data_IF_874766989522
#
_entry.id   IF_874766989522
#
_cell.length_a   1.000
_cell.length_b   1.000
_cell.length_c   1.000
_cell.angle_alpha   90.00
_cell.angle_beta   90.00
_cell.angle_gamma   90.00
#
_symmetry.space_group_name_H-M   'P 1'
#
loop_
_entity.id
_entity.type
_entity.pdbx_description
1 polymer ?
#
# COMPACT_ATOMS: atom_id res chain seq x y z
N UNK A 1 9.62 12.22 15.26
CA UNK A 1 10.06 10.84 16.08
C UNK A 1 11.70 10.77 15.76
N UNK A 2 12.56 10.13 16.68
CA UNK A 2 14.12 9.78 16.96
C UNK A 2 13.73 8.32 15.71
N UNK A 3 14.98 8.37 14.77
CA UNK A 3 14.56 6.86 13.75
C UNK A 3 15.19 6.03 14.56
N UNK A 4 16.03 5.96 15.65
CA UNK A 4 16.47 4.90 16.88
C UNK A 4 15.64 4.04 17.30
N UNK A 5 14.71 4.91 18.05
CA UNK A 5 13.40 4.45 18.73
C UNK A 5 12.73 3.80 18.00
N UNK A 6 12.01 3.97 17.01
CA UNK A 6 10.97 3.87 15.51
C UNK A 6 11.59 1.81 15.69
N UNK A 7 12.94 2.28 14.85
CA UNK A 7 13.68 0.96 14.85
C UNK A 7 14.16 -0.22 15.74
N UNK A 8 14.11 0.29 17.03
CA UNK A 8 14.24 -0.53 18.54
C UNK A 8 13.42 -0.48 19.08
N UNK A 9 12.10 0.06 18.87
CA UNK A 9 11.11 -0.61 18.76
C UNK A 9 9.89 -1.06 17.63
N UNK A 10 10.38 -1.23 17.01
CA UNK A 10 10.22 -2.39 15.47
C UNK A 10 8.76 -1.66 14.75
N UNK A 11 8.64 -0.20 14.73
CA UNK A 11 7.56 0.00 14.50
C UNK A 11 7.17 -0.36 12.65
N UNK A 12 8.49 -0.19 12.02
CA UNK A 12 8.74 -0.97 10.47
C UNK A 12 7.94 -2.24 10.51
N UNK A 13 8.05 -2.87 11.30
CA UNK A 13 7.45 -4.14 11.30
C UNK A 13 5.69 -4.32 11.55
N UNK A 14 4.83 -3.81 11.87
CA UNK A 14 3.57 -2.85 12.03
C UNK A 14 3.25 -2.51 10.93
N UNK A 15 4.25 -1.06 10.43
CA UNK A 15 3.79 -1.10 9.28
C UNK A 15 3.80 -1.99 8.10
N UNK A 16 5.07 -3.21 8.18
CA UNK A 16 4.81 -4.30 7.13
C UNK A 16 3.60 -5.26 7.28
N UNK A 17 2.68 -5.31 8.11
CA UNK A 17 2.12 -5.97 9.32
C UNK A 17 -0.02 -5.19 8.33
N UNK A 18 0.39 -3.58 8.09
CA UNK A 18 -0.39 -3.04 7.92
C UNK A 18 -0.79 -3.08 6.23
N UNK A 19 0.40 -2.82 5.95
CA UNK A 19 1.06 -2.87 4.13
C UNK A 19 0.02 -4.20 3.93
N UNK A 20 0.38 -5.31 4.18
CA UNK A 20 -0.02 -6.40 3.87
C UNK A 20 -2.09 -6.50 3.73
N UNK A 21 -2.54 -5.63 4.99
CA UNK A 21 -3.75 -4.98 4.85
C UNK A 21 -4.35 -4.37 3.29
N UNK A 22 -3.60 -3.39 2.84
CA UNK A 22 -4.16 -2.81 2.31
C UNK A 22 -4.80 -3.40 1.06
N UNK A 23 -5.79 -2.88 0.24
CA UNK A 23 -6.74 -2.77 -0.94
C UNK A 23 -6.10 -2.35 -2.33
N UNK A 24 -4.96 -1.62 -2.76
CA UNK A 24 -4.47 -0.99 -3.82
C UNK A 24 -3.01 -0.62 -3.16
N UNK A 25 -2.39 -0.01 -4.56
CA UNK A 25 -0.97 0.53 -4.28
C UNK A 25 -0.84 2.19 -3.25
N UNK A 26 -2.50 2.98 -3.76
CA UNK A 26 -2.79 3.57 -2.98
C UNK A 26 -2.47 3.94 -1.46
N UNK A 27 -3.52 2.90 -0.94
CA UNK A 27 -3.43 3.02 0.06
C UNK A 27 -2.49 2.14 1.16
N UNK A 28 -1.32 1.42 0.22
CA UNK A 28 -0.19 1.10 0.32
C UNK A 28 0.85 2.08 0.62
N UNK A 29 0.83 3.30 0.00
CA UNK A 29 1.61 4.72 0.22
C UNK A 29 1.39 5.49 1.46
N UNK A 30 0.08 4.86 1.48
CA UNK A 30 -0.73 6.15 2.75
C UNK A 30 -0.22 5.38 4.34
N UNK A 31 0.14 4.18 3.87
CA UNK A 31 0.33 3.21 5.09
C UNK A 31 2.01 3.49 5.57
N UNK A 32 2.59 3.70 4.60
CA UNK A 32 3.87 4.15 4.56
C UNK A 32 4.44 5.50 4.91
N UNK A 33 3.53 6.49 4.40
CA UNK A 33 3.93 7.92 4.67
C UNK A 33 2.83 7.65 6.94
N UNK A 34 2.52 6.88 7.39
CA UNK A 34 2.22 7.05 8.41
C UNK A 34 3.18 7.09 9.38
N UNK A 35 3.04 8.13 9.75
CA UNK A 35 3.40 8.16 11.62
C UNK A 35 2.84 8.34 12.63
N UNK A 36 3.48 8.15 13.80
CA UNK A 36 2.91 8.87 14.99
C UNK A 36 2.33 10.12 15.36
N UNK A 37 1.17 10.58 15.89
CA UNK A 37 0.98 11.66 15.84
C UNK A 37 0.97 12.54 17.45
N UNK A 38 1.16 13.69 17.26
CA UNK A 38 1.27 14.03 19.03
C UNK A 38 0.43 15.26 19.36
N UNK A 39 -0.57 15.43 18.70
CA UNK A 39 -1.60 15.98 19.19
C UNK A 39 -3.25 15.13 19.43
N UNK A 40 -3.89 15.04 20.43
CA UNK A 40 -4.91 14.43 21.03
C UNK A 40 -6.00 14.58 20.16
N UNK A 41 -6.27 15.71 19.87
CA UNK A 41 -7.40 15.01 18.84
C UNK A 41 -7.69 14.59 17.71
N UNK A 42 -5.97 15.16 16.56
CA UNK A 42 -5.79 14.21 15.68
C UNK A 42 -5.43 12.63 15.74
N UNK A 43 -4.75 12.48 17.00
CA UNK A 43 -5.02 10.69 17.42
C UNK A 43 -6.69 10.24 17.64
N UNK A 44 -7.23 10.89 18.14
CA UNK A 44 -8.80 10.50 18.27
C UNK A 44 -9.53 10.70 17.44
N UNK A 45 -9.44 10.97 16.49
CA UNK A 45 -9.96 11.21 15.01
C UNK A 45 -9.62 10.02 14.63
N UNK A 46 -8.12 9.69 14.35
CA UNK A 46 -7.64 8.45 13.45
C UNK A 46 -7.91 7.04 14.36
N UNK A 47 -8.08 7.14 15.73
CA UNK A 47 -8.49 6.01 16.47
C UNK A 47 -10.14 5.68 16.07
N UNK A 48 -10.93 6.66 15.89
CA UNK A 48 -12.17 6.58 15.25
C UNK A 48 -12.29 6.08 13.96
N UNK A 49 -11.42 6.58 13.03
CA UNK A 49 -11.60 6.21 11.76
C UNK A 49 -11.13 4.47 11.76
N UNK A 50 -10.16 4.40 12.64
CA UNK A 50 -10.28 2.80 12.76
C UNK A 50 -11.27 2.04 13.27
N UNK A 51 -11.75 2.53 14.13
CA UNK A 51 -13.34 1.94 14.91
C UNK A 51 -13.84 1.84 13.81
N UNK A 52 -14.56 3.13 13.15
CA UNK A 52 -15.87 2.15 11.99
C UNK A 52 -15.47 1.58 11.14
N UNK A 53 -14.02 1.99 10.36
CA UNK A 53 -13.44 0.81 9.52
C UNK A 53 -13.39 -0.31 9.57
N UNK A 54 -13.10 -1.03 11.10
CA UNK A 54 -13.35 -2.20 12.42
C UNK A 54 -14.57 -2.60 12.43
N UNK A 55 -15.43 -1.92 12.05
CA UNK A 55 -17.00 -2.36 12.10
C UNK A 55 -17.41 -2.66 11.10
N UNK A 56 -17.37 -2.15 10.01
CA UNK A 56 -17.40 -2.36 8.54
C UNK A 56 -16.76 -3.31 8.30
N UNK A 57 -15.30 -4.22 8.47
CA UNK A 57 -15.19 -5.16 7.85
C UNK A 57 -15.49 -6.23 8.50
N UNK A 58 -16.47 -5.77 10.01
CA UNK A 58 -16.95 -7.23 10.76
C UNK A 58 -18.24 -7.91 9.89
N UNK A 59 -18.93 -6.60 9.55
CA UNK A 59 -20.53 -6.82 8.88
C UNK A 59 -20.41 -6.49 7.54
N UNK A 60 -19.44 -5.97 6.74
CA UNK A 60 -20.20 -5.94 5.59
C UNK A 60 -18.90 -5.91 4.38
N UNK A 61 -19.10 -5.34 3.14
CA UNK A 61 -18.00 -5.58 2.40
C UNK A 61 -17.88 -4.43 1.91
N UNK A 62 -16.57 -3.57 1.64
CA UNK A 62 -16.06 -2.47 1.22
C UNK A 62 -15.88 -2.16 -0.13
N UNK A 63 -16.25 -1.48 -1.10
CA UNK A 63 -16.27 -1.57 -2.34
C UNK A 63 -15.36 -0.81 -2.75
N UNK A 64 -13.93 -1.76 -2.56
CA UNK A 64 -12.53 -0.98 -2.78
C UNK A 64 -11.84 -1.68 -4.06
N UNK A 65 -12.08 -2.78 -4.36
CA UNK A 65 -12.02 -3.52 -5.43
C UNK A 65 -11.93 -2.70 -6.92
N UNK A 66 -10.78 -3.25 -7.22
CA UNK A 66 -10.62 -2.40 -8.83
C UNK A 66 -9.81 -0.79 -8.39
N UNK A 67 -9.64 -0.63 -7.22
CA UNK A 67 -8.87 0.90 -7.19
C UNK A 67 -7.36 0.60 -8.05
N UNK A 68 -7.08 1.46 -8.77
CA UNK A 68 -5.74 1.51 -9.72
C UNK A 68 -5.30 3.28 -9.66
N UNK A 69 -3.78 3.44 -9.24
CA UNK A 69 -3.06 4.26 -9.83
C UNK A 69 -3.29 4.99 -10.51
N UNK A 70 -4.51 6.04 -11.44
CA UNK A 70 -4.36 6.62 -12.65
C UNK A 70 -3.61 7.94 -12.38
N UNK A 71 -2.48 8.19 -11.75
CA UNK A 71 -2.13 9.75 -11.68
C UNK A 71 -1.18 9.99 -12.67
N UNK A 72 -0.26 9.24 -13.26
CA UNK A 72 0.21 8.99 -14.56
C UNK A 72 -0.78 9.66 -15.79
N UNK A 73 -1.95 8.82 -16.00
CA UNK A 73 -2.79 8.82 -16.96
C UNK A 73 -3.55 10.00 -16.65
N UNK A 74 -3.77 10.77 -15.59
CA UNK A 74 -4.69 12.26 -15.20
C UNK A 74 -3.50 12.94 -15.34
N UNK A 75 -2.38 12.77 -15.29
CA UNK A 75 -0.86 14.04 -15.52
C UNK A 75 -1.15 14.37 -17.24
N UNK A 76 -1.18 13.22 -17.67
CA UNK A 76 -0.87 13.31 -19.81
C UNK A 76 -2.51 13.85 -20.03
N UNK A 77 -3.65 13.50 -19.53
CA UNK A 77 -4.72 14.43 -19.88
C UNK A 77 -4.88 15.79 -19.76
N UNK A 78 -4.20 15.95 -18.66
CA UNK A 78 -4.18 17.53 -17.98
C UNK A 78 -2.77 18.67 -19.01
N UNK A 79 -2.29 17.62 -19.65
CA UNK A 79 -1.59 18.17 -20.94
C UNK A 79 -2.24 18.24 -22.21
N UNK A 80 -3.28 17.85 -22.16
CA UNK A 80 -3.80 17.78 -23.18
C UNK A 80 -3.45 16.33 -24.44
N UNK A 81 -3.03 15.07 -23.52
CA UNK A 81 -2.42 14.21 -24.12
C UNK A 81 -3.75 13.21 -24.47
N UNK A 82 -3.78 12.11 -25.93
CA UNK A 82 -4.73 11.49 -26.08
C UNK A 82 -3.92 10.29 -25.14
N UNK A 83 -4.73 9.86 -24.63
CA UNK A 83 -4.76 8.82 -23.64
C UNK A 83 -5.23 7.55 -24.29
N UNK A 84 -4.24 6.29 -23.94
CA UNK A 84 -4.10 4.97 -24.59
C UNK A 84 -5.95 4.48 -24.43
N UNK A 85 -5.99 3.10 -24.59
CA UNK A 85 -7.57 2.43 -23.97
C UNK A 85 -7.42 2.08 -22.58
N UNK A 86 -6.32 1.27 -22.03
CA UNK A 86 -5.99 0.44 -20.84
C UNK A 86 -5.96 2.07 -19.98
N UNK A 87 -5.31 3.05 -20.36
CA UNK A 87 -5.32 4.42 -19.56
C UNK A 87 -6.88 4.85 -19.01
N UNK A 88 -7.52 4.54 -20.08
CA UNK A 88 -9.17 5.25 -19.84
C UNK A 88 -9.56 3.99 -19.12
N UNK A 89 -9.52 2.78 -19.43
CA UNK A 89 -10.61 1.66 -18.49
C UNK A 89 -9.86 2.30 -17.33
N UNK A 90 -8.13 2.16 -16.81
CA UNK A 90 -7.77 2.35 -15.27
C UNK A 90 -8.80 3.35 -14.56
N UNK A 91 -9.13 4.53 -15.42
CA UNK A 91 -9.97 5.47 -15.34
C UNK A 91 -11.51 5.56 -15.26
N UNK A 92 -12.04 4.29 -15.78
CA UNK A 92 -12.97 4.26 -15.43
C UNK A 92 -13.97 2.98 -14.01
N UNK A 93 -12.53 2.32 -13.78
CA UNK A 93 -12.20 1.76 -12.77
C UNK A 93 -11.98 2.49 -11.78
N UNK A 94 -10.96 4.20 -10.90
CA UNK A 94 -11.92 4.54 -10.81
C UNK A 94 -13.12 5.29 -10.27
N UNK A 95 -13.66 5.83 -11.37
CA UNK A 95 -15.45 6.54 -11.12
C UNK A 95 -15.49 5.35 -11.09
N UNK A 96 -16.21 3.53 -11.08
CA UNK A 96 -16.29 2.70 -10.17
C UNK A 96 -16.41 2.69 -8.91
N UNK A 97 -15.45 2.98 -8.51
CA UNK A 97 -14.67 2.85 -7.44
C UNK A 97 -15.47 4.16 -6.06
N UNK A 98 -15.07 4.93 -6.63
CA UNK A 98 -15.89 6.49 -6.58
C UNK A 98 -17.00 6.14 -6.09
N UNK A 99 -17.60 5.90 -7.24
CA UNK A 99 -19.59 5.61 -7.58
C UNK A 99 -20.42 4.68 -6.50
N UNK A 100 -19.26 3.36 -5.99
CA UNK A 100 -19.74 2.64 -5.23
C UNK A 100 -19.60 2.71 -3.68
N UNK A 101 -18.62 3.07 -3.48
CA UNK A 101 -18.18 3.97 -2.28
C UNK A 101 -19.07 5.25 -1.87
N UNK A 102 -19.24 6.22 -2.62
CA UNK A 102 -20.31 7.24 -2.27
C UNK A 102 -21.48 6.65 -2.23
N UNK A 103 -21.88 5.51 -2.97
CA UNK A 103 -23.38 4.80 -2.48
C UNK A 103 -23.16 4.01 -1.85
N UNK A 104 -22.17 3.86 -0.61
CA UNK A 104 -22.12 3.07 0.57
C UNK A 104 -22.02 3.60 1.59
N UNK A 105 -21.45 5.02 1.66
CA UNK A 105 -21.57 5.96 2.80
C UNK A 105 -22.84 6.63 2.63
N UNK A 106 -23.31 6.94 1.48
CA UNK A 106 -24.81 7.54 1.75
C UNK A 106 -25.81 6.91 2.66
N UNK A 107 -25.79 5.83 2.95
CA UNK A 107 -27.22 5.20 3.72
C UNK A 107 -26.98 5.11 4.83
N UNK A 108 -25.82 5.30 5.17
CA UNK A 108 -24.66 4.55 6.77
C UNK A 108 -23.83 6.11 7.08
N UNK A 109 -24.29 6.95 6.83
CA UNK A 109 -24.15 8.21 7.84
C UNK A 109 -24.11 8.45 9.04
N UNK A 110 -25.55 7.89 9.49
CA UNK A 110 -25.25 7.72 11.11
C UNK A 110 -24.52 6.19 11.58
N UNK A 111 -24.63 5.59 11.05
CA UNK A 111 -23.36 4.15 11.67
C UNK A 111 -21.92 4.73 11.17
N UNK A 112 -21.45 4.79 10.28
CA UNK A 112 -20.10 6.01 10.29
C UNK A 112 -19.84 7.15 9.76
N UNK A 113 -20.28 7.93 11.11
CA UNK A 113 -20.31 9.39 10.80
C UNK A 113 -19.14 9.68 9.83
N UNK A 114 -17.47 9.45 10.70
CA UNK A 114 -16.20 9.92 10.11
C UNK A 114 -16.13 9.44 8.54
N UNK A 115 -16.26 8.24 8.30
CA UNK A 115 -15.95 7.67 6.81
C UNK A 115 -16.69 8.22 5.73
N UNK A 116 -18.07 8.28 6.35
CA UNK A 116 -18.87 8.67 5.63
C UNK A 116 -19.05 10.19 5.21
N UNK A 117 -18.19 11.19 6.19
CA UNK A 117 -17.55 12.49 5.77
C UNK A 117 -16.93 12.28 4.60
N UNK A 118 -15.92 11.72 4.38
CA UNK A 118 -14.76 10.99 3.35
C UNK A 118 -15.74 10.88 1.97
N UNK A 119 -16.76 9.73 2.50
CA UNK A 119 -17.23 9.00 1.11
C UNK A 119 -18.22 10.30 0.58
N UNK A 120 -19.08 11.26 1.45
CA UNK A 120 -19.70 11.97 1.15
C UNK A 120 -18.81 13.58 -0.32
N UNK A 121 -17.82 13.31 0.17
CA UNK A 121 -17.08 13.89 -0.48
C UNK A 121 -16.40 13.74 -1.99
N UNK A 122 -16.54 12.36 -1.98
CA UNK A 122 -16.55 11.31 -3.22
C UNK A 122 -17.45 12.09 -4.67
N UNK A 123 -17.10 12.34 -5.67
CA UNK A 123 -17.72 12.52 -6.86
C UNK A 123 -18.10 11.57 -7.92
N UNK A 124 -19.71 11.08 -8.20
CA UNK A 124 -19.10 10.08 -9.15
C UNK A 124 -19.58 10.60 -10.25
N UNK A 125 -18.90 10.45 -11.26
CA UNK A 125 -18.51 10.70 -12.46
C UNK A 125 -18.97 9.74 -13.62
N UNK A 126 -20.37 9.13 -13.45
CA UNK A 126 -20.80 8.19 -13.77
C UNK A 126 -21.06 8.37 -15.52
N UNK A 127 -21.19 9.43 -16.14
CA UNK A 127 -21.36 9.75 -17.74
C UNK A 127 -20.12 9.65 -18.09
N UNK A 128 -18.58 9.73 -17.56
CA UNK A 128 -17.44 9.54 -17.92
C UNK A 128 -17.27 7.74 -17.55
N UNK A 129 -17.13 7.04 -16.95
CA UNK A 129 -17.73 5.78 -16.99
C UNK A 129 -18.83 4.96 -17.72
N UNK A 130 -20.19 5.93 -18.09
CA UNK A 130 -20.70 5.35 -19.20
C UNK A 130 -20.03 5.40 -20.74
N UNK A 131 -18.88 6.72 -21.39
CA UNK A 131 -18.72 7.07 -22.12
C UNK A 131 -17.80 5.87 -22.49
N UNK A 132 -16.92 5.78 -21.84
CA UNK A 132 -15.79 4.38 -21.77
C UNK A 132 -16.10 3.49 -21.96
N UNK A 133 -16.79 2.78 -21.21
CA UNK A 133 -17.76 1.56 -21.54
C UNK A 133 -18.40 1.89 -22.48
N UNK A 134 -18.86 2.35 -23.42
CA UNK A 134 -19.60 2.25 -24.22
C UNK A 134 -18.55 2.39 -25.66
N UNK A 135 -17.81 2.80 -25.29
CA UNK A 135 -16.63 3.05 -26.43
C UNK A 135 -15.44 2.25 -26.37
N UNK A 136 -15.36 1.50 -25.60
CA UNK A 136 -13.57 0.72 -25.22
C UNK A 136 -14.66 -0.85 -24.62
N UNK A 137 -13.77 -1.68 -25.10
CA UNK A 137 -14.46 -3.12 -24.36
C UNK A 137 -13.31 -3.67 -22.92
N UNK A 138 -13.73 -4.68 -22.50
CA UNK A 138 -12.67 -5.13 -21.60
C UNK A 138 -11.95 -5.42 -21.78
N UNK A 139 -11.49 -6.17 -22.98
CA UNK A 139 -9.90 -6.14 -23.35
C UNK A 139 -9.14 -5.02 -23.56
N UNK A 140 -9.53 -3.84 -23.44
CA UNK A 140 -9.01 -2.33 -24.72
C UNK A 140 -9.08 -2.44 -25.92
N UNK A 141 -10.00 -2.90 -26.60
CA UNK A 141 -10.23 -2.73 -27.98
C UNK A 141 -11.37 -1.76 -27.83
N UNK A 142 -11.67 -0.77 -29.04
CA UNK A 142 -12.15 0.61 -28.91
C UNK A 142 -13.51 -0.42 -29.90
N UNK A 143 -14.87 -0.20 -29.40
CA UNK A 143 -15.79 -0.58 -30.36
C UNK A 143 -16.37 -0.66 -30.98
N UNK A 144 -17.02 -1.37 -31.94
CA UNK A 144 -17.86 -1.17 -33.11
C UNK A 144 -18.78 -0.19 -32.91
N UNK A 145 -19.40 0.10 -31.90
CA UNK A 145 -20.03 1.07 -31.24
C UNK A 145 -20.01 2.12 -30.87
N UNK A 146 -18.39 2.62 -30.65
CA UNK A 146 -18.03 3.88 -30.28
C UNK A 146 -18.22 4.76 -31.00
N UNK A 147 -18.59 4.61 -32.45
CA UNK A 147 -19.36 5.46 -33.61
C UNK A 147 -20.32 4.74 -34.50
N UNK A 148 -20.91 5.98 -35.45
CA UNK A 148 -21.47 5.10 -36.29
C UNK A 148 -20.50 5.14 -37.95
N UNK A 149 -19.14 5.93 -37.39
CA UNK A 149 -18.32 6.14 -38.71
C UNK A 149 -17.39 5.33 -38.74
N UNK A 150 -16.95 4.92 -37.34
CA UNK A 150 -16.08 3.39 -37.10
C UNK A 150 -16.84 2.32 -37.63
N UNK A 151 -17.85 2.06 -37.17
CA UNK A 151 -18.97 1.06 -37.46
C UNK A 151 -18.76 0.58 -39.70
N UNK A 152 -19.30 2.38 -40.05
CA UNK A 152 -19.10 1.87 -41.52
C UNK A 152 -17.67 1.37 -42.08
N UNK A 153 -16.43 1.92 -41.53
CA UNK A 153 -15.13 1.89 -42.06
C UNK A 153 -14.99 0.65 -41.75
N UNK A 154 -15.14 -0.24 -40.40
CA UNK A 154 -15.19 -1.89 -40.29
C UNK A 154 -15.39 -2.55 -41.49
N UNK A 155 -17.17 -2.28 -41.22
CA UNK A 155 -17.86 -2.69 -42.36
C UNK A 155 -16.94 -2.92 -43.86
N UNK A 156 -17.08 -1.71 -44.01
CA UNK A 156 -16.37 -1.48 -45.64
C UNK A 156 -14.66 -2.37 -45.86
N UNK A 157 -14.01 -2.20 -44.37
CA UNK A 157 -12.81 -3.53 -44.31
C UNK A 157 -13.22 -4.54 -44.52
N UNK A 158 -14.20 -5.40 -43.65
CA UNK A 158 -14.25 -6.81 -43.68
C UNK A 158 -14.83 -6.88 -45.25
N UNK A 159 -15.55 -6.07 -45.66
CA UNK A 159 -16.13 -6.31 -47.54
C UNK A 159 -15.13 -6.55 -48.15
N UNK A 160 -14.35 -5.50 -48.05
CA UNK A 160 -12.38 -5.42 -49.07
C UNK A 160 -12.34 -5.81 -49.17
N UNK A 161 -11.62 -6.58 -48.07
CA UNK A 161 -10.83 -7.97 -47.27
C UNK A 161 -11.39 -8.87 -48.03
N UNK A 162 -12.53 -9.73 -47.86
CA UNK A 162 -13.69 -10.50 -48.00
C UNK A 162 -13.72 -10.49 -49.42
N UNK A 163 -13.76 -9.73 -50.50
CA UNK A 163 -13.48 -9.26 -51.99
C UNK A 163 -12.34 -9.48 -52.14
N UNK A 164 -11.31 -8.89 -51.66
CA UNK A 164 -9.52 -9.39 -52.11
C UNK A 164 -9.48 -10.93 -52.07
N UNK A 165 -9.66 -11.65 -50.49
CA UNK A 165 -9.53 -12.94 -50.30
C UNK A 165 -10.12 -13.89 -51.62
N UNK A 166 -11.17 -13.01 -52.08
CA UNK A 166 -12.24 -14.38 -53.04
C UNK A 166 -11.31 -13.72 -54.38
N UNK A 167 -11.06 -12.94 -54.77
CA UNK A 167 -10.24 -12.57 -56.26
C UNK A 167 -8.49 -13.15 -55.92
N UNK A 168 -8.02 -13.48 -55.19
CA UNK A 168 -6.62 -13.80 -54.92
C UNK A 168 -6.82 -15.39 -55.06
N UNK A 169 -7.94 -16.19 -54.11
CA UNK A 169 -8.22 -17.63 -54.17
C UNK A 169 -9.24 -17.99 -55.58
N UNK A 170 -9.81 -17.06 -56.41
CA UNK A 170 -10.05 -17.72 -57.16
C UNK A 170 -8.64 -17.66 -58.21
N UNK A 171 -7.73 -16.54 -58.19
CA UNK A 171 -6.72 -16.67 -59.36
C UNK A 171 -5.49 -17.89 -59.01
N UNK A 172 -5.17 -18.19 -57.74
CA UNK A 172 -4.87 -19.24 -57.09
C UNK A 172 -5.62 -20.77 -57.72
N UNK A 173 -6.83 -20.92 -57.60
CA UNK A 173 -7.60 -22.23 -57.96
C UNK A 173 -7.57 -22.41 -59.61
N UNK A 174 -7.04 -21.22 -60.53
CA UNK A 174 -7.02 -21.23 -61.89
C UNK A 174 -5.92 -22.16 -62.20
N UNK A 175 -6.21 -23.33 -63.08
CA UNK A 175 -5.22 -24.42 -63.87
C UNK A 175 -3.77 -23.32 -64.92
N UNK A 176 -4.65 -22.15 -64.65
CA UNK A 176 -3.69 -21.24 -65.49
C UNK A 176 -2.20 -20.84 -64.88
N UNK A 177 -2.57 -20.44 -63.17
CA UNK A 177 -2.16 -19.84 -62.28
C UNK A 177 -1.39 -20.52 -61.40
N UNK A 178 -1.73 -21.64 -61.48
CA UNK A 178 -1.06 -22.80 -60.34
C UNK A 178 0.16 -23.29 -61.53
N UNK A 179 0.49 -23.56 -62.41
CA UNK A 179 1.60 -23.29 -63.12
C UNK A 179 2.69 -22.31 -62.99
N UNK A 180 2.46 -21.26 -62.49
CA UNK A 180 3.41 -20.30 -62.27
C UNK A 180 3.56 -19.91 -60.58
N UNK A 181 2.79 -20.65 -59.98
CA UNK A 181 3.27 -20.72 -58.68
C UNK A 181 3.95 -21.60 -57.97
N UNK A 182 4.74 -20.91 -56.74
CA UNK A 182 5.56 -22.07 -55.90
C UNK A 182 4.69 -22.95 -55.43
N UNK A 183 3.65 -22.58 -54.27
CA UNK A 183 2.94 -22.71 -54.02
C UNK A 183 1.34 -22.25 -54.01
N UNK A 184 0.38 -22.99 -54.09
CA UNK A 184 -1.03 -22.42 -53.88
C UNK A 184 -1.73 -22.02 -53.22
N UNK A 185 -0.83 -21.00 -52.86
CA UNK A 185 -1.40 -20.61 -51.22
C UNK A 185 -1.36 -18.27 -51.56
N UNK A 186 -2.31 -18.07 -50.77
CA UNK A 186 -2.62 -16.14 -50.39
C UNK A 186 -1.43 -16.27 -49.25
N UNK A 187 -0.34 -15.70 -49.48
CA UNK A 187 0.17 -15.23 -48.34
C UNK A 187 0.51 -13.53 -47.88
N UNK A 188 1.00 -13.45 -47.04
CA UNK A 188 1.54 -11.78 -46.80
C UNK A 188 2.63 -11.17 -46.56
N UNK A 189 2.88 -10.45 -47.53
CA UNK A 189 4.55 -9.69 -47.36
C UNK A 189 4.04 -8.26 -47.23
N UNK A 190 5.10 -7.29 -45.92
CA UNK A 190 4.76 -6.04 -45.92
C UNK A 190 3.67 -5.48 -46.14
N UNK A 191 2.57 -6.22 -45.42
CA UNK A 191 1.15 -6.06 -45.27
C UNK A 191 0.40 -5.96 -46.65
N UNK A 192 0.69 -6.55 -47.63
CA UNK A 192 0.19 -6.78 -48.16
C UNK A 192 -0.21 -8.52 -48.96
N UNK A 193 -1.20 -8.86 -49.63
CA UNK A 193 -1.75 -10.14 -49.99
C UNK A 193 -0.81 -9.89 -51.36
N UNK A 194 -0.15 -11.33 -51.41
CA UNK A 194 0.79 -11.70 -52.71
C UNK A 194 0.55 -13.19 -52.90
N UNK A 195 1.02 -13.42 -54.24
CA UNK A 195 0.87 -14.88 -54.68
C UNK A 195 2.84 -15.52 -54.80
N UNK A 196 3.32 -16.06 -54.71
CA UNK A 196 4.20 -16.61 -54.41
C UNK A 196 4.59 -17.25 -55.50
N UNK A 197 5.32 -16.68 -56.38
CA UNK A 197 5.39 -17.22 -58.42
C UNK A 197 6.96 -17.22 -58.40
N UNK A 198 7.03 -18.09 -58.90
CA UNK A 198 8.60 -18.93 -59.61
C UNK A 198 9.45 -18.37 -60.59
N UNK A 199 10.56 -17.84 -59.97
CA UNK A 199 11.43 -16.70 -60.60
C UNK A 199 11.38 -16.75 -62.24
N UNK A 200 11.17 -17.94 -62.57
CA UNK A 200 11.07 -18.18 -64.18
C UNK A 200 10.17 -17.89 -64.47
N UNK A 201 8.97 -17.72 -64.24
CA UNK A 201 7.67 -17.12 -64.57
C UNK A 201 7.42 -15.74 -64.12
N UNK A 202 8.40 -14.69 -63.70
CA UNK A 202 7.69 -13.68 -62.92
C UNK A 202 7.37 -13.04 -63.96
N UNK A 203 7.46 -12.63 -65.28
CA UNK A 203 6.74 -11.90 -66.49
C UNK A 203 5.79 -12.40 -67.05
N UNK A 204 5.16 -13.58 -66.63
CA UNK A 204 3.64 -14.20 -66.86
C UNK A 204 3.03 -13.69 -65.96
N UNK A 205 3.35 -13.25 -64.50
CA UNK A 205 1.88 -12.73 -63.68
C UNK A 205 1.91 -11.06 -63.44
N UNK A 206 1.19 -10.99 -64.54
CA UNK A 206 1.30 -8.96 -64.02
C UNK A 206 1.02 -8.62 -62.64
N UNK A 207 1.40 -7.76 -62.14
CA UNK A 207 1.53 -7.52 -60.82
C UNK A 207 2.56 -6.56 -60.55
N UNK A 208 2.54 -6.15 -59.46
CA UNK A 208 3.80 -5.50 -58.17
C UNK A 208 4.45 -6.23 -57.17
N UNK A 209 5.91 -6.65 -57.74
CA UNK A 209 6.95 -7.65 -56.54
C UNK A 209 7.10 -6.47 -55.61
N UNK A 210 6.81 -6.83 -54.30
CA UNK A 210 6.82 -7.09 -53.19
C UNK A 210 7.99 -7.36 -52.63
N UNK A 211 8.64 -8.76 -52.49
CA UNK A 211 9.47 -9.70 -52.06
C UNK A 211 10.06 -10.47 -52.82
N UNK A 212 11.33 -11.11 -52.35
CA UNK A 212 11.75 -11.96 -53.35
C UNK A 212 11.98 -13.17 -51.79
N UNK A 213 12.20 -14.12 -52.06
CA UNK A 213 13.05 -15.88 -50.90
C UNK A 213 14.40 -15.25 -51.08
N UNK A 214 14.91 -15.66 -50.04
CA UNK A 214 16.12 -15.79 -49.34
C UNK A 214 17.20 -16.39 -50.68
N UNK A 215 16.67 -17.60 -51.02
CA UNK A 215 17.13 -18.16 -52.10
C UNK A 215 17.01 -17.83 -53.30
N UNK A 216 16.49 -16.76 -53.71
CA UNK A 216 15.81 -16.32 -54.78
C UNK A 216 15.10 -16.73 -55.55
N UNK A 217 14.53 -18.04 -55.71
CA UNK A 217 13.91 -19.06 -56.30
C UNK A 217 12.36 -18.64 -56.31
N UNK A 218 12.12 -17.55 -55.48
CA UNK A 218 10.05 -17.07 -55.40
C UNK A 218 10.06 -15.94 -55.36
N UNK A 219 9.31 -14.75 -55.80
CA UNK A 219 8.91 -13.94 -56.17
C UNK A 219 7.24 -13.57 -55.43
N UNK A 220 6.85 -12.37 -54.56
CA UNK A 220 6.13 -12.27 -53.42
C UNK A 220 5.29 -11.38 -54.76
N UNK A 221 4.21 -11.43 -55.67
CA UNK A 221 3.52 -10.98 -56.54
C UNK A 221 2.50 -10.27 -56.12
N UNK A 222 1.88 -8.97 -56.30
CA UNK A 222 0.52 -8.60 -55.86
C UNK A 222 -0.13 -8.56 -57.20
N UNK A 223 -1.34 -9.08 -57.77
CA UNK A 223 -1.09 -9.54 -59.17
C UNK A 223 -2.08 -7.83 -59.53
N UNK A 224 -2.35 -7.36 -60.48
CA UNK A 224 -2.81 -6.26 -60.73
C UNK A 224 -4.42 -6.22 -60.52
N UNK A 225 -4.95 -7.42 -60.56
CA UNK A 225 -6.27 -7.36 -59.90
C UNK A 225 -6.98 -7.33 -59.02
N UNK A 226 -5.59 -6.99 -57.45
CA UNK A 226 -5.71 -7.14 -56.57
C UNK A 226 -5.00 -5.68 -55.94
N UNK A 227 -4.48 -5.09 -56.94
CA UNK A 227 -3.79 -3.92 -56.12
C UNK A 227 -4.88 -2.79 -55.89
N UNK A 228 -6.22 -2.53 -56.51
CA UNK A 228 -7.10 -1.58 -56.47
C UNK A 228 -7.52 -1.49 -55.00
N UNK A 229 -7.96 -3.08 -55.04
CA UNK A 229 -8.73 -3.78 -53.80
C UNK A 229 -7.86 -3.22 -52.67
N UNK A 230 -6.52 -3.77 -52.94
CA UNK A 230 -5.58 -3.34 -51.43
C UNK A 230 -5.36 -1.96 -50.77
N UNK A 231 -5.05 -1.15 -52.16
CA UNK A 231 -5.63 0.10 -51.90
C UNK A 231 -6.24 0.67 -50.97
N UNK A 232 -7.27 0.41 -51.44
CA UNK A 232 -8.52 1.25 -51.10
C UNK A 232 -9.10 0.41 -49.48
N UNK A 233 -7.81 -0.70 -48.99
CA UNK A 233 -8.43 -1.63 -47.68
C UNK A 233 -6.93 -0.63 -47.36
N UNK A 234 -6.12 -0.72 -47.08
CA UNK A 234 -4.69 -0.02 -46.72
C UNK A 234 -5.88 1.59 -46.33
N UNK A 235 -6.28 2.45 -47.44
CA UNK A 235 -7.22 3.44 -47.05
C UNK A 235 -8.21 3.53 -45.83
N UNK A 236 -8.95 2.90 -46.42
CA UNK A 236 -9.46 2.49 -45.23
C UNK A 236 -8.98 2.01 -43.58
N UNK A 237 -7.83 1.52 -43.74
CA UNK A 237 -7.33 0.89 -42.38
C UNK A 237 -6.57 2.40 -41.95
N UNK A 238 -6.51 3.55 -42.51
CA UNK A 238 -5.82 4.44 -42.12
C UNK A 238 -7.08 5.06 -41.83
N UNK A 239 -8.06 5.04 -42.18
CA UNK A 239 -9.54 5.81 -42.04
C UNK A 239 -9.65 5.53 -40.34
N UNK A 240 -9.73 3.69 -40.11
CA UNK A 240 -10.03 3.60 -39.23
C UNK A 240 -9.05 3.89 -38.04
N UNK A 241 -7.84 3.94 -38.55
CA UNK A 241 -6.69 4.47 -37.27
C UNK A 241 -6.98 6.29 -36.66
N UNK A 242 -7.42 6.74 -37.94
CA UNK A 242 -7.84 8.08 -37.22
C UNK A 242 -8.98 8.24 -36.48
N UNK A 243 -10.07 7.92 -37.15
CA UNK A 243 -11.03 7.89 -36.43
C UNK A 243 -11.01 7.22 -35.36
N UNK A 244 -10.62 5.87 -34.84
CA UNK A 244 -10.04 5.89 -33.27
C UNK A 244 -9.70 6.71 -32.58
N UNK A 245 -8.24 7.30 -33.06
CA UNK A 245 -7.58 8.33 -32.42
C UNK A 245 -8.11 9.58 -32.42
N UNK A 246 -9.37 9.59 -32.90
CA UNK A 246 -10.59 10.82 -32.57
C UNK A 246 -11.35 10.31 -31.70
N UNK A 247 -11.45 8.75 -31.52
CA UNK A 247 -12.49 8.81 -30.55
C UNK A 247 -11.86 8.61 -29.19
N UNK A 248 -10.96 8.33 -29.39
CA UNK A 248 -9.79 8.15 -27.88
C UNK A 248 -9.52 10.03 -27.34
N UNK A 249 -9.14 10.61 -28.19
CA UNK A 249 -9.23 12.12 -28.26
C UNK A 249 -10.29 12.83 -27.45
N UNK A 250 -11.57 12.57 -27.67
CA UNK A 250 -12.78 13.39 -27.13
C UNK A 250 -12.79 12.13 -25.31
N UNK A 251 -13.05 10.84 -25.49
CA UNK A 251 -13.01 10.59 -24.20
C UNK A 251 -12.03 10.87 -23.07
N UNK A 252 -10.42 11.43 -23.75
CA UNK A 252 -9.33 12.00 -23.10
C UNK A 252 -9.87 13.77 -22.63
N UNK A 253 -10.10 14.22 -23.62
CA UNK A 253 -10.83 15.42 -23.38
C UNK A 253 -11.92 15.60 -22.25
N UNK A 254 -12.63 14.45 -22.14
CA UNK A 254 -13.91 14.32 -21.07
C UNK A 254 -12.97 13.85 -19.79
N UNK A 255 -12.20 12.96 -19.45
CA UNK A 255 -11.45 13.20 -18.38
C UNK A 255 -10.56 14.28 -18.13
N UNK A 256 -9.72 14.87 -19.18
CA UNK A 256 -9.55 16.37 -18.78
C UNK A 256 -10.42 17.22 -18.11
N UNK A 257 -11.30 17.41 -18.56
CA UNK A 257 -12.63 18.27 -17.50
C UNK A 257 -12.93 18.03 -16.43
N UNK A 258 -12.58 16.79 -16.29
CA UNK A 258 -13.19 16.35 -14.62
C UNK A 258 -11.75 16.11 -13.89
N UNK A 259 -10.92 16.26 -14.29
CA UNK A 259 -9.56 15.41 -13.74
C UNK A 259 -8.68 16.05 -12.75
N UNK A 260 -9.75 17.32 -12.01
CA UNK A 260 -9.71 17.82 -11.05
C UNK A 260 -10.69 16.83 -9.65
N UNK A 261 -11.76 16.54 -10.10
CA UNK A 261 -12.66 16.07 -9.32
C UNK A 261 -11.81 14.38 -8.94
N UNK A 262 -11.81 13.62 -10.35
CA UNK A 262 -10.91 11.91 -10.39
C UNK A 262 -9.64 12.53 -9.30
N UNK A 263 -8.56 13.27 -9.19
CA UNK A 263 -7.57 13.39 -8.42
C UNK A 263 -8.28 14.04 -6.80
N UNK A 264 -9.08 14.36 -6.53
CA UNK A 264 -9.61 14.50 -5.01
C UNK A 264 -10.51 12.83 -4.88
N UNK A 265 -11.10 12.15 -5.64
CA UNK A 265 -11.35 10.97 -5.72
C UNK A 265 -10.48 9.78 -4.70
N UNK A 266 -9.23 9.64 -5.57
CA UNK A 266 -8.41 9.16 -5.78
C UNK A 266 -7.62 9.48 -4.09
N UNK A 267 -7.83 10.92 -4.05
CA UNK A 267 -7.19 10.90 -2.50
C UNK A 267 -7.62 10.67 -1.36
N UNK A 268 -9.34 10.59 -1.50
CA UNK A 268 -9.96 10.33 -0.78
C UNK A 268 -10.26 8.67 -0.87
N UNK A 269 -10.07 7.71 -1.62
CA UNK A 269 -10.55 6.70 -1.18
C UNK A 269 -8.87 5.88 -0.98
N UNK A 270 -7.32 6.49 -1.58
CA UNK A 270 -6.64 6.04 -1.08
C UNK A 270 -6.87 6.00 0.86
N UNK A 271 -6.87 7.50 1.60
CA UNK A 271 -7.49 7.47 3.02
C UNK A 271 -8.39 6.49 3.38
N UNK A 272 -9.90 6.11 2.59
CA UNK A 272 -10.03 5.26 3.06
C UNK A 272 -9.89 3.69 3.04
N UNK A 273 -9.48 3.63 2.06
CA UNK A 273 -8.08 2.13 1.83
C UNK A 273 -7.36 2.07 3.11
N UNK A 274 -6.82 3.16 3.34
CA UNK A 274 -5.52 3.12 4.77
C UNK A 274 -6.46 2.95 5.95
N UNK A 275 -7.58 3.65 6.21
CA UNK A 275 -8.78 3.44 6.81
C UNK A 275 -8.70 1.94 7.16
N UNK A 276 -9.30 1.22 6.31
CA UNK A 276 -10.11 -0.48 6.03
C UNK A 276 -8.54 -1.39 6.06
N UNK A 277 -7.82 -0.97 6.13
CA UNK A 277 -6.25 -1.60 6.26
C UNK A 277 -6.01 -1.86 7.48
N UNK A 278 -6.51 -0.39 8.60
CA UNK A 278 -6.59 -0.05 9.89
C UNK A 278 -7.30 -0.93 10.69
N UNK A 279 -8.57 -0.72 10.26
CA UNK A 279 -9.84 -1.68 10.51
C UNK A 279 -9.38 -3.40 10.92
N UNK A 280 -9.24 -4.00 9.45
CA UNK A 280 -8.65 -5.09 9.29
C UNK A 280 -7.77 -5.71 10.34
N UNK A 281 -6.55 -4.71 10.67
CA UNK A 281 -5.51 -5.50 11.77
C UNK A 281 -6.20 -5.08 13.16
N UNK A 282 -6.59 -4.18 13.02
CA UNK A 282 -7.83 -4.38 14.57
C UNK A 282 -8.46 -5.44 15.04
N UNK A 283 -8.73 -6.58 13.67
CA UNK A 283 -9.52 -7.35 13.81
C UNK A 283 -9.11 -8.19 13.92
N UNK A 284 -7.61 -8.57 12.96
CA UNK A 284 -6.73 -9.48 13.46
C UNK A 284 -6.22 -9.51 14.40
N UNK A 285 -5.51 -8.77 15.02
CA UNK A 285 -4.66 -8.38 16.57
C UNK A 285 -5.77 -8.62 18.33
N UNK A 286 -6.89 -8.83 17.80
CA UNK A 286 -8.13 -8.37 18.53
C UNK A 286 -7.49 -7.34 19.24
N UNK A 287 -7.19 -6.04 18.55
CA UNK A 287 -6.87 -4.91 19.53
C UNK A 287 -8.32 -4.22 19.39
N UNK A 288 -8.22 -3.33 20.46
CA UNK A 288 -9.09 -2.14 20.94
C UNK A 288 -8.77 -0.84 20.77
N UNK A 289 -9.99 0.07 20.53
CA UNK A 289 -9.16 1.61 20.66
C UNK A 289 -8.55 1.76 22.40
N UNK A 290 -7.40 2.51 22.36
CA UNK A 290 -6.93 3.24 23.67
C UNK A 290 -7.98 4.05 24.22
N UNK A 291 -8.02 4.39 25.04
CA UNK A 291 -8.33 5.61 25.25
C UNK A 291 -7.26 6.77 25.38
N UNK A 292 -7.42 7.78 25.13
CA UNK A 292 -6.10 9.03 25.13
C UNK A 292 -6.49 9.84 25.79
N UNK A 293 -5.14 10.19 26.84
CA UNK A 293 -5.67 11.21 28.00
C UNK A 293 -4.35 12.35 27.78
N UNK A 294 -3.97 13.23 28.68
CA UNK A 294 -3.11 14.43 28.39
C UNK A 294 -2.16 14.71 29.72
N UNK A 295 -3.11 13.94 30.13
CA UNK A 295 -2.06 13.60 32.09
C UNK A 295 -0.95 13.47 32.15
N UNK A 296 -0.42 12.55 31.32
CA UNK A 296 1.25 11.93 31.46
C UNK A 296 0.93 10.53 31.92
N UNK A 297 -0.21 9.80 32.06
CA UNK A 297 -0.38 8.53 32.41
C UNK A 297 -1.05 7.27 31.51
N UNK A 298 -0.38 6.17 31.91
CA UNK A 298 -0.90 5.12 30.92
C UNK A 298 -0.99 4.01 31.77
N UNK A 299 -1.97 3.50 31.78
CA UNK A 299 -2.77 1.72 32.05
C UNK A 299 -3.34 1.04 31.23
N UNK A 300 -2.16 0.14 30.71
CA UNK A 300 -2.60 -0.76 29.61
C UNK A 300 -3.00 -2.26 30.39
N UNK A 301 -3.82 -2.63 29.77
CA UNK A 301 -4.86 -3.89 30.69
C UNK A 301 -4.59 -5.63 29.74
N UNK A 302 -3.91 -6.56 30.36
CA UNK A 302 -3.57 -7.38 29.58
C UNK A 302 -3.09 -6.86 28.00
N UNK A 303 -2.16 -6.39 28.17
CA UNK A 303 -1.42 -6.19 26.66
C UNK A 303 -0.45 -6.83 26.72
N UNK A 304 -0.39 -7.23 25.23
CA UNK A 304 0.46 -8.74 24.33
C UNK A 304 0.95 -8.11 23.12
N UNK A 305 2.34 -8.15 23.32
CA UNK A 305 2.74 -7.85 21.89
C UNK A 305 2.71 -8.02 20.70
N UNK A 306 2.56 -6.93 19.70
CA UNK A 306 1.86 -6.90 18.56
C UNK A 306 2.34 -8.66 17.30
N UNK A 307 3.98 -8.02 17.72
CA UNK A 307 4.34 -9.07 17.06
C UNK A 307 4.57 -10.38 17.25
N UNK A 308 4.45 -10.71 18.62
CA UNK A 308 4.36 -12.26 18.84
C UNK A 308 3.32 -12.79 18.53
N UNK A 309 2.73 -13.85 18.32
CA UNK A 309 1.87 -14.70 17.93
C UNK A 309 0.45 -14.48 19.13
N UNK A 310 -0.82 -14.40 18.73
CA UNK A 310 -1.46 -13.93 20.08
C UNK A 310 -2.12 -15.21 20.38
N UNK A 311 -1.71 -16.70 20.24
CA UNK A 311 -2.03 -17.78 20.96
C UNK A 311 -0.81 -18.12 21.66
N UNK A 312 0.60 -17.58 22.13
CA UNK A 312 1.40 -17.98 22.88
C UNK A 312 1.87 -16.82 23.31
N UNK A 313 1.52 -15.39 23.27
CA UNK A 313 1.94 -14.48 23.73
C UNK A 313 1.29 -14.29 25.05
N UNK A 314 1.67 -14.20 26.44
CA UNK A 314 0.91 -13.80 27.10
C UNK A 314 0.99 -12.50 27.87
N UNK A 315 -0.20 -12.30 28.07
CA UNK A 315 -0.48 -10.59 28.48
C UNK A 315 0.37 -10.03 29.90
N UNK A 316 0.74 -8.76 30.01
CA UNK A 316 0.88 -7.91 30.46
C UNK A 316 0.21 -6.83 31.04
N UNK A 317 -0.28 -6.52 32.29
CA UNK A 317 -0.81 -5.30 32.43
C UNK A 317 0.59 -4.35 32.92
N UNK A 318 0.47 -3.18 32.70
CA UNK A 318 1.33 -1.75 33.45
C UNK A 318 0.74 -0.97 33.43
N UNK A 319 0.91 -0.02 34.19
CA UNK A 319 0.34 1.76 35.19
C UNK A 319 1.66 2.42 35.20
N UNK A 320 1.79 3.39 34.47
CA UNK A 320 2.71 4.40 35.13
C UNK A 320 2.17 5.83 34.91
N UNK A 321 2.88 6.45 35.51
CA UNK A 321 2.37 8.21 36.11
C UNK A 321 1.03 8.44 36.54
N UNK A 322 0.46 7.71 37.19
CA UNK A 322 -0.14 8.11 38.37
C UNK A 322 0.46 8.18 40.09
N UNK A 323 0.44 7.67 40.27
CA UNK A 323 0.91 7.27 41.44
C UNK A 323 2.57 7.40 42.16
N UNK A 324 3.64 6.85 40.50
CA UNK A 324 4.91 6.75 40.49
C UNK A 324 5.09 6.97 38.91
N UNK A 325 6.32 7.97 38.42
CA UNK A 325 6.33 8.29 37.60
C UNK A 325 7.99 7.07 36.63
N UNK A 326 8.56 6.37 37.71
CA UNK A 326 9.41 5.28 37.11
C UNK A 326 8.83 4.12 37.48
N UNK A 327 8.87 3.18 36.77
CA UNK A 327 8.57 1.91 36.99
C UNK A 327 9.72 0.74 36.68
N UNK A 328 10.34 0.16 37.68
CA UNK A 328 11.56 -0.52 37.43
C UNK A 328 10.87 -2.03 37.80
N UNK A 329 11.29 -2.36 36.59
CA UNK A 329 11.19 -4.38 36.12
C UNK A 329 12.40 -5.39 36.12
N UNK A 330 12.52 -6.05 37.40
CA UNK A 330 12.85 -6.93 37.85
C UNK A 330 12.45 -8.53 36.96
N UNK A 331 14.34 -9.14 36.99
CA UNK A 331 13.46 -10.57 36.90
C UNK A 331 14.90 -11.06 35.82
N UNK A 332 14.63 -12.24 35.53
CA UNK A 332 15.60 -13.16 34.66
C UNK A 332 15.12 -12.39 33.34
N UNK A 333 16.60 -12.49 32.92
CA UNK A 333 16.21 -12.59 31.76
C UNK A 333 15.29 -13.04 30.50
N UNK A 334 15.23 -14.62 30.63
CA UNK A 334 14.20 -15.32 29.73
C UNK A 334 12.67 -14.57 30.15
N UNK A 335 12.23 -13.91 31.21
CA UNK A 335 11.04 -13.88 31.59
C UNK A 335 10.38 -12.63 31.30
N UNK A 336 10.69 -12.05 30.31
CA UNK A 336 10.03 -10.59 29.06
C UNK A 336 10.13 -9.64 29.92
N UNK A 337 11.40 -9.15 30.48
CA UNK A 337 11.63 -7.43 30.41
C UNK A 337 11.23 -6.70 29.70
N UNK A 338 12.13 -7.26 28.82
CA UNK A 338 12.87 -6.47 27.11
C UNK A 338 11.29 -6.28 26.96
N UNK A 339 10.54 -7.68 26.59
CA UNK A 339 9.67 -7.96 25.58
C UNK A 339 7.86 -6.57 26.08
N UNK A 340 8.27 -6.74 27.69
CA UNK A 340 7.26 -5.58 28.29
C UNK A 340 7.52 -3.84 27.67
N UNK A 341 8.98 -3.55 28.08
CA UNK A 341 9.44 -2.39 27.58
C UNK A 341 9.22 -1.84 26.30
N UNK A 342 9.44 -3.43 24.63
CA UNK A 342 8.83 -3.02 24.02
C UNK A 342 7.38 -2.88 23.57
N UNK A 343 6.71 -3.71 24.53
CA UNK A 343 5.14 -3.66 24.23
C UNK A 343 4.61 -2.04 24.64
N UNK A 344 5.11 -1.70 25.67
CA UNK A 344 4.52 -0.87 26.36
C UNK A 344 4.96 0.59 25.31
N UNK A 345 6.47 0.41 24.80
CA UNK A 345 6.91 1.56 23.65
C UNK A 345 6.23 1.47 22.39
N UNK A 346 5.82 0.52 21.89
CA UNK A 346 5.61 0.33 20.31
C UNK A 346 3.48 -0.08 20.47
N UNK A 347 2.85 0.20 21.62
CA UNK A 347 1.76 0.21 22.06
C UNK A 347 1.36 2.32 22.17
N UNK A 348 2.48 2.58 22.68
CA UNK A 348 2.53 3.90 22.65
C UNK A 348 2.15 4.28 21.27
N UNK A 349 3.38 4.33 20.50
CA UNK A 349 3.53 4.25 18.85
C UNK A 349 2.64 4.29 18.00
N UNK A 350 1.65 2.96 18.21
CA UNK A 350 0.71 2.58 17.27
C UNK A 350 -0.47 3.19 18.18
N UNK A 351 -0.94 3.69 19.43
CA UNK A 351 -1.93 4.45 19.38
C UNK A 351 -2.15 5.96 19.14
N UNK A 352 -0.28 6.52 19.26
CA UNK A 352 -0.64 7.59 18.60
C UNK A 352 -0.68 7.83 16.70
N UNK A 353 -0.09 6.74 16.10
CA UNK A 353 -0.12 6.41 14.27
C UNK A 353 -2.09 6.29 14.24
N UNK A 354 -2.83 6.37 15.33
CA UNK A 354 -4.67 5.93 15.16
C UNK A 354 -4.51 4.36 15.06
N UNK A 355 -3.47 3.53 14.86
CA UNK A 355 -3.83 2.48 15.54
C UNK A 355 -4.57 1.33 16.97
N UNK A 356 -5.79 0.66 16.92
CA UNK A 356 -5.53 -0.06 18.07
C UNK A 356 -4.80 -0.92 18.53
N UNK A 357 -4.73 -1.15 19.83
CA UNK A 357 -3.80 -1.89 20.23
C UNK A 357 -4.14 -2.51 20.93
N UNK A 358 -3.42 -4.27 20.60
CA UNK A 358 -3.44 -5.51 21.34
C UNK A 358 -3.78 -5.60 22.89
N UNK A 359 -4.62 -4.99 23.28
CA UNK A 359 -5.23 -4.58 25.21
C UNK A 359 -6.42 -5.02 25.14
N UNK A 360 -6.84 -5.63 26.59
CA UNK A 360 -8.73 -5.42 26.66
C UNK A 360 -9.08 -4.02 26.87
N UNK A 361 -10.37 -3.64 26.82
CA UNK A 361 -10.93 -2.77 26.65
C UNK A 361 -11.14 -1.86 27.92
N UNK A 362 -10.86 -0.38 27.67
CA UNK A 362 -10.59 0.88 28.90
C UNK A 362 -8.62 0.70 29.32
N UNK A 363 -7.99 0.08 28.35
CA UNK A 363 -6.87 0.78 28.68
C UNK A 363 -6.35 2.24 28.20
N UNK A 364 -5.41 2.52 28.68
CA UNK A 364 -5.56 4.33 28.20
C UNK A 364 -4.16 4.71 28.40
N UNK A 365 -3.78 5.47 27.16
CA UNK A 365 -2.20 5.95 26.73
C UNK A 365 -2.58 7.61 26.99
N UNK A 366 -1.28 7.81 27.24
CA UNK A 366 -1.02 9.44 26.83
C UNK A 366 -0.36 9.35 26.05
N UNK A 367 -0.90 10.73 25.55
CA UNK A 367 0.10 11.78 24.32
C UNK A 367 1.37 12.10 24.75
N UNK A 368 2.37 11.53 24.02
CA UNK A 368 3.68 11.79 24.15
C UNK A 368 4.63 12.59 23.29
N UNK A 369 5.02 13.13 23.61
CA UNK A 369 5.97 14.39 22.56
C UNK A 369 7.16 13.67 21.99
N UNK A 370 7.45 12.96 22.97
CA UNK A 370 8.86 12.14 22.42
C UNK A 370 8.93 10.87 23.12
N UNK A 371 8.98 9.85 22.89
CA UNK A 371 9.50 8.68 23.14
C UNK A 371 10.82 7.93 22.21
N UNK A 372 11.77 8.03 24.11
CA UNK A 372 12.91 7.37 24.09
C UNK A 372 13.13 5.85 24.07
N UNK A 373 13.74 4.67 23.51
CA UNK A 373 14.09 4.09 23.85
C UNK A 373 15.73 3.72 23.62
N UNK A 374 16.11 3.14 24.73
CA UNK A 374 17.70 2.22 24.85
C UNK A 374 17.68 1.06 24.96
N UNK A 375 17.19 -0.03 24.02
CA UNK A 375 16.87 -1.50 24.13
C UNK A 375 17.71 -1.90 22.94
N UNK A 376 18.44 -3.13 23.33
CA UNK A 376 19.33 -3.75 22.17
C UNK A 376 20.31 -4.50 22.31
N UNK A 377 20.54 -5.82 21.82
CA UNK A 377 21.14 -6.90 22.20
C UNK A 377 23.24 -6.58 22.31
N UNK A 378 23.58 -7.38 23.83
CA UNK A 378 24.94 -7.27 23.83
C UNK A 378 25.72 -8.47 23.22
N UNK A 379 25.48 -9.31 22.08
CA UNK A 379 25.61 -10.04 21.52
C UNK A 379 26.57 -10.03 20.01
N UNK A 380 27.36 -8.57 19.73
CA UNK A 380 27.73 -8.27 18.46
C UNK A 380 29.82 -8.77 19.36
N UNK A 381 30.10 -9.95 18.93
CA UNK A 381 31.03 -10.68 19.69
C UNK A 381 32.60 -9.31 19.49
N UNK A 382 32.51 -8.89 17.90
CA UNK A 382 33.31 -7.88 17.08
C UNK A 382 33.25 -6.35 18.19
N UNK A 383 32.31 -6.19 19.20
CA UNK A 383 31.83 -5.21 19.84
C UNK A 383 32.05 -4.92 21.12
N UNK A 384 32.72 -5.52 22.19
CA UNK A 384 32.38 -5.60 23.59
C UNK A 384 32.76 -4.35 24.36
N UNK A 385 33.39 -3.66 23.87
CA UNK A 385 34.40 -2.66 24.18
C UNK A 385 33.17 -1.23 23.81
N UNK A 386 32.12 -1.45 22.92
CA UNK A 386 31.69 -0.40 22.03
C UNK A 386 30.10 -0.37 22.47
N UNK A 387 29.30 -1.31 22.84
CA UNK A 387 28.14 -1.78 23.40
C UNK A 387 28.27 -0.93 24.81
N UNK A 388 28.68 -0.82 25.96
CA UNK A 388 28.65 0.41 26.84
C UNK A 388 28.22 1.78 26.87
N UNK A 389 29.63 2.12 26.09
CA UNK A 389 29.73 3.51 25.69
C UNK A 389 28.48 3.70 24.90
N UNK A 390 27.94 2.68 23.88
CA UNK A 390 26.83 3.54 22.88
C UNK A 390 25.68 3.53 23.57
N UNK A 391 25.34 3.30 24.45
CA UNK A 391 24.38 2.85 26.15
C UNK A 391 24.62 4.15 26.16
N UNK A 392 25.67 4.83 26.87
CA UNK A 392 26.04 6.16 27.66
C UNK A 392 25.51 7.09 26.85
N UNK A 393 26.45 7.27 25.26
CA UNK A 393 25.99 7.91 24.67
C UNK A 393 24.66 8.35 24.06
N UNK A 394 23.78 7.03 23.81
CA UNK A 394 22.26 7.22 23.73
C UNK A 394 21.87 8.34 25.47
N UNK A 395 22.11 7.60 26.46
CA UNK A 395 21.41 8.39 27.34
C UNK A 395 21.67 9.43 27.74
N UNK A 396 23.18 9.86 27.42
CA UNK A 396 23.20 11.39 27.88
C UNK A 396 22.48 12.39 26.67
N UNK A 397 22.03 11.74 25.33
CA UNK A 397 21.19 12.19 24.41
C UNK A 397 19.75 12.27 25.05
N UNK A 398 19.21 11.36 25.72
CA UNK A 398 17.88 10.91 27.00
C UNK A 398 17.97 11.82 27.48
N UNK A 399 18.82 12.21 28.26
CA UNK A 399 18.75 13.19 29.75
C UNK A 399 19.45 14.24 29.05
N UNK A 400 19.58 14.81 28.06
CA UNK A 400 19.78 16.40 28.02
C UNK A 400 18.15 16.71 27.07
N UNK A 401 17.49 15.92 26.24
CA UNK A 401 16.66 16.15 25.52
C UNK A 401 15.00 15.73 26.13
N UNK A 402 14.89 14.67 27.23
CA UNK A 402 13.99 13.78 27.64
C UNK A 402 12.94 15.43 28.59
N UNK A 403 11.85 15.31 29.06
CA UNK A 403 10.90 16.23 29.10
C UNK A 403 9.80 14.94 30.41
N UNK A 404 8.79 15.97 30.72
CA UNK A 404 7.57 15.88 31.23
C UNK A 404 6.85 14.87 30.82
N UNK A 405 6.46 15.42 28.79
CA UNK A 405 5.93 14.75 28.39
C UNK A 405 6.87 13.98 27.62
N UNK A 406 7.47 13.09 27.97
CA UNK A 406 8.17 12.18 27.19
C UNK A 406 7.88 11.15 27.89
N UNK A 407 8.18 9.63 27.07
CA UNK A 407 8.24 8.40 27.56
C UNK A 407 9.69 7.68 27.24
N UNK A 408 10.36 7.09 28.44
CA UNK A 408 11.65 6.87 28.46
C UNK A 408 11.83 5.39 28.36
N UNK A 409 12.29 4.78 27.86
CA UNK A 409 12.43 2.87 27.99
C UNK A 409 13.97 2.96 28.02
N UNK A 410 14.29 2.14 29.16
CA UNK A 410 15.96 1.72 29.42
C UNK A 410 15.73 0.11 29.70
N UNK A 411 16.97 -0.49 28.81
CA UNK A 411 17.16 -2.01 28.98
C UNK A 411 18.00 -2.25 30.23
N UNK A 412 18.64 -2.76 30.62
CA UNK A 412 19.67 -3.43 31.51
C UNK A 412 20.51 -2.12 31.79
N UNK A 413 19.87 -1.19 32.44
CA UNK A 413 19.81 0.09 33.06
C UNK A 413 20.99 -0.36 33.95
N UNK A 414 22.88 0.24 34.15
CA UNK A 414 23.57 0.00 34.35
C UNK A 414 24.56 -1.20 33.64
N UNK A 415 24.30 -2.16 32.96
CA UNK A 415 24.91 -3.20 32.47
C UNK A 415 26.41 -3.23 32.16
N UNK A 416 27.43 -3.84 31.93
CA UNK A 416 28.33 -4.01 31.27
C UNK A 416 29.31 -2.78 31.92
N UNK A 417 29.40 -2.85 33.18
CA UNK A 417 30.00 -2.37 34.15
C UNK A 417 30.64 -2.86 35.51
N UNK A 418 31.47 -2.64 36.51
CA UNK A 418 31.09 -3.38 37.88
C UNK A 418 29.94 -3.01 38.62
N UNK A 419 29.47 -4.04 39.02
CA UNK A 419 28.02 -3.97 39.58
C UNK A 419 27.73 -2.89 40.43
N UNK A 420 28.89 -2.57 41.64
CA UNK A 420 28.31 -1.65 42.12
C UNK A 420 28.67 0.14 41.71
N UNK A 421 29.56 0.49 40.68
CA UNK A 421 29.27 1.34 39.92
C UNK A 421 28.02 1.45 38.87
N UNK A 422 27.79 0.65 38.26
CA UNK A 422 26.61 0.15 37.81
C UNK A 422 25.32 0.78 37.79
N UNK A 423 25.02 -0.02 39.41
CA UNK A 423 24.08 0.09 40.30
C UNK A 423 23.84 1.77 40.56
N UNK A 424 24.67 2.07 40.81
CA UNK A 424 24.89 3.73 41.42
C UNK A 424 24.38 4.57 40.29
N UNK A 425 25.37 4.53 39.35
CA UNK A 425 25.13 4.89 38.28
C UNK A 425 23.51 5.13 37.41
N UNK A 426 22.81 3.54 37.59
CA UNK A 426 21.36 3.51 37.18
C UNK A 426 20.45 4.48 37.81
N UNK A 427 20.84 4.18 39.72
CA UNK A 427 19.84 4.98 40.69
C UNK A 427 20.12 6.82 39.78
N UNK A 428 21.17 6.85 40.12
CA UNK A 428 20.93 8.81 39.32
C UNK A 428 20.52 8.59 38.08
N UNK A 429 20.44 8.53 36.69
CA UNK A 429 19.69 8.65 36.17
C UNK A 429 18.74 8.35 36.37
N UNK A 430 17.82 7.25 36.76
CA UNK A 430 16.21 7.22 37.27
C UNK A 430 15.92 8.40 38.31
N UNK A 431 16.68 8.98 39.13
CA UNK A 431 16.56 10.02 40.17
C UNK A 431 16.49 11.02 39.46
N UNK A 432 17.36 11.33 38.29
CA UNK A 432 17.43 13.05 36.99
C UNK A 432 16.83 12.71 36.45
N UNK A 433 16.12 11.53 35.76
CA UNK A 433 14.84 11.46 34.43
C UNK A 433 13.38 11.33 35.23
N UNK A 434 13.45 10.79 36.43
CA UNK A 434 12.09 10.93 37.26
C UNK A 434 11.75 12.16 37.79
N UNK A 435 12.70 13.02 38.10
CA UNK A 435 12.37 14.28 38.73
C UNK A 435 12.48 15.23 37.83
N UNK A 436 12.37 15.31 36.07
CA UNK A 436 12.22 15.90 35.00
C UNK A 436 10.54 15.75 34.96
N UNK A 437 10.21 14.65 35.30
CA UNK A 437 8.84 13.96 35.52
C UNK A 437 8.18 13.51 33.99
N UNK A 438 9.25 12.96 33.55
CA UNK A 438 9.26 12.05 32.53
C UNK A 438 8.87 10.44 33.23
N UNK A 439 8.35 9.95 32.61
CA UNK A 439 7.54 8.58 32.67
C UNK A 439 8.86 7.40 32.42
N UNK A 440 9.31 6.70 32.82
CA UNK A 440 10.36 6.01 33.12
C UNK A 440 9.77 4.59 33.02
N UNK A 441 10.35 3.95 32.06
CA UNK A 441 9.98 2.10 32.43
C UNK A 441 11.54 1.93 32.10
N UNK A 442 12.31 0.97 33.46
CA UNK A 442 13.52 0.27 33.40
C UNK A 442 13.64 -0.83 33.26
N UNK A 443 14.51 -1.48 32.85
CA UNK A 443 14.42 -3.16 33.18
C UNK A 443 15.95 -3.43 34.27
N UNK A 444 16.25 -3.68 35.28
CA UNK A 444 17.94 -4.59 35.52
C UNK A 444 18.31 -5.68 36.12
N UNK A 445 18.95 -5.95 36.00
CA UNK A 445 19.70 -7.35 37.08
C UNK A 445 19.99 -7.22 38.27
N UNK A 446 20.24 -6.20 38.63
CA UNK A 446 21.03 -5.90 39.89
C UNK A 446 19.79 -5.62 41.21
N UNK A 447 20.66 -6.37 42.22
CA UNK A 447 19.76 -6.52 43.18
C UNK A 447 19.29 -5.33 44.12
N UNK A 448 20.89 -4.65 44.16
CA UNK A 448 20.47 -2.84 44.82
C UNK A 448 19.28 -2.31 44.06
N UNK A 449 18.90 -2.38 42.66
CA UNK A 449 18.13 -1.48 42.48
C UNK A 449 16.60 -1.65 43.04
N UNK A 450 16.81 -3.01 43.40
CA UNK A 450 15.44 -3.46 44.37
C UNK A 450 15.18 -2.92 45.49
N UNK A 451 16.03 -3.02 46.59
CA UNK A 451 16.06 -1.74 47.53
C UNK A 451 15.66 -0.72 47.46
N UNK A 452 16.61 0.37 46.55
CA UNK A 452 16.25 1.47 46.11
C UNK A 452 14.99 1.94 45.62
N UNK A 453 14.18 0.91 44.44
CA UNK A 453 12.86 1.23 44.18
C UNK A 453 12.04 1.04 45.31
N UNK A 454 12.33 0.30 46.26
CA UNK A 454 11.24 0.30 47.95
C UNK A 454 11.57 1.95 48.28
N UNK A 455 12.07 2.00 48.81
CA UNK A 455 13.26 3.22 49.48
C UNK A 455 12.89 4.86 48.68
N UNK A 456 12.44 4.73 47.47
CA UNK A 456 12.40 6.02 46.65
C UNK A 456 11.02 6.61 46.16
N UNK A 457 10.39 7.65 47.06
CA UNK A 457 9.35 7.80 46.57
C UNK A 457 9.14 8.21 45.03
N UNK A 458 7.92 7.67 44.36
CA UNK A 458 7.81 8.29 42.93
C UNK A 458 8.56 6.47 42.11
N UNK A 459 9.08 5.78 42.72
CA UNK A 459 9.75 4.68 41.72
C UNK A 459 9.06 3.34 42.43
N UNK A 460 8.41 2.22 41.40
CA UNK A 460 7.48 1.55 41.88
C UNK A 460 8.38 -0.07 41.50
N UNK A 461 8.50 -1.03 41.92
CA UNK A 461 9.42 -2.38 41.44
C UNK A 461 7.80 -3.28 40.88
N UNK A 462 8.12 -3.50 39.85
CA UNK A 462 7.59 -4.75 39.20
C UNK A 462 8.78 -5.85 38.83
N UNK A 463 7.98 -7.08 39.19
CA UNK A 463 8.71 -9.14 38.95
C UNK A 463 8.14 -9.18 37.75
N UNK A 464 8.91 -9.97 37.16
CA UNK A 464 8.46 -10.89 35.86
C UNK A 464 8.82 -12.22 36.67
N UNK A 465 7.96 -13.32 36.05
CA UNK A 465 8.63 -14.73 37.06
C UNK A 465 8.87 -15.43 35.55
N UNK A 466 9.31 -16.50 35.74
CA UNK A 466 9.14 -17.76 34.73
C UNK A 466 8.96 -18.85 35.52
N UNK A 467 8.39 -19.86 34.98
CA UNK A 467 7.41 -21.12 35.08
C UNK A 467 9.14 -21.88 34.41
N UNK A 468 9.93 -22.54 34.91
CA UNK A 468 10.96 -23.74 34.68
C UNK A 468 10.32 -25.17 34.31
N UNK A 469 9.05 -25.51 35.08
CA UNK A 469 8.65 -26.17 34.44
C UNK A 469 7.85 -26.51 33.00
N UNK A 470 7.18 -25.36 32.74
CA UNK A 470 6.29 -24.90 31.30
C UNK A 470 7.36 -24.10 30.14
N UNK A 471 8.41 -24.12 30.45
CA UNK A 471 9.60 -22.82 29.96
C UNK A 471 8.78 -21.56 29.49
N UNK A 472 7.53 -20.97 29.99
CA UNK A 472 7.40 -19.45 29.71
C UNK A 472 7.41 -18.98 30.64
N UNK A 473 7.31 -17.44 30.47
CA UNK A 473 7.02 -16.32 31.33
C UNK A 473 5.35 -16.39 32.03
N UNK A 474 5.41 -15.96 33.21
CA UNK A 474 4.11 -16.31 33.69
C UNK A 474 3.29 -14.75 33.65
N UNK A 475 4.04 -13.82 33.55
CA UNK A 475 3.85 -12.71 34.12
C UNK A 475 2.69 -12.11 35.03
#
# INVERSE_FOLDING_TARGET
MNERTSRVLEFAKIKELLLAQASSSLGREKIEELEPLVDAASILQALQETTEARAIYRTEDFPLKGLIDVRAGLRRAALGAVLQPTDLLEIASLCVCSRRAYGFFREKTEQYPLLSSYGQQLVPCRELELAIDDAISEFGEVKDSASSNLRKIRNDIRTLQSRLKQRLEAKVRSPAMQKFLQEPIVTMRNDRYVLPVRLEYRNQVPGIIHDQSANGSTIFIEPMSAVEISNDLRRKTADEEEEVERILGELSQEVQAVGDMLRQNLSLLAQLDLAMAKGKLSYLQRAVQPLINEDGYLNLKNARHPLLPAETVVPSSVYLGKEFNALLVTGPNTGGKTVTLKTVGLLALMGQAGLHIPADEGSELTVFQTIFADIGDEQSIEQSLSTFSSHMINIIDITERADHRSLVLLDELGAGTDPTEGAALAMSIIDYLSGLGCRLLATTHYSELKSYAYQTEGVQNASVEFDVETLRPTY
#
